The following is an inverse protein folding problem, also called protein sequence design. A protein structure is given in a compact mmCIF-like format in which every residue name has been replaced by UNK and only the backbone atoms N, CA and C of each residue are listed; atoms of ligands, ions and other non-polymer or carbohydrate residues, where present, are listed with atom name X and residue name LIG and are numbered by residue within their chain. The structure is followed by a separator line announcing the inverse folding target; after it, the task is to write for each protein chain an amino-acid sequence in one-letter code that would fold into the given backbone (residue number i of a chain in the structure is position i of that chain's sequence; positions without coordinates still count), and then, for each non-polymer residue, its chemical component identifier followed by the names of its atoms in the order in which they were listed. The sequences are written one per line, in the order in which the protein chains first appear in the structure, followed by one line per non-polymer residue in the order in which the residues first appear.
data_IF_613310781942
#
_entry.id   IF_613310781942
#
_cell.length_a   1.000
_cell.length_b   1.000
_cell.length_c   1.000
_cell.angle_alpha   90.00
_cell.angle_beta   90.00
_cell.angle_gamma   90.00
#
_symmetry.space_group_name_H-M   'P 1'
#
loop_
_entity.id
_entity.type
_entity.pdbx_description
1 polymer ?
#
# COMPACT_ATOMS: atom_id res chain seq x y z
N UNK A 1 1.45 -9.46 -17.08
CA UNK A 1 0.33 -9.76 -16.44
C UNK A 1 0.36 -9.39 -15.12
N UNK A 2 1.40 -9.71 -14.31
CA UNK A 2 2.01 -9.54 -13.10
C UNK A 2 1.08 -8.17 -12.84
N UNK A 3 2.17 -6.94 -13.18
CA UNK A 3 2.53 -5.70 -13.08
C UNK A 3 0.47 -5.27 -13.44
N UNK A 4 -0.22 -5.88 -14.35
CA UNK A 4 -1.74 -5.54 -14.49
C UNK A 4 -2.69 -5.71 -13.51
N UNK A 5 -2.46 -6.66 -12.80
CA UNK A 5 -3.33 -7.38 -11.50
C UNK A 5 -2.81 -5.92 -10.52
N UNK A 6 -1.67 -5.81 -10.08
CA UNK A 6 -1.20 -4.93 -8.76
C UNK A 6 -2.21 -3.43 -8.97
N UNK A 7 -2.04 -2.99 -10.86
CA UNK A 7 -2.14 -1.26 -10.74
C UNK A 7 -4.04 -1.66 -10.71
N UNK A 8 -4.67 -2.78 -11.19
CA UNK A 8 -6.01 -2.90 -11.08
C UNK A 8 -6.71 -2.85 -9.25
N UNK A 9 -5.78 -3.46 -8.58
CA UNK A 9 -5.64 -3.62 -7.23
C UNK A 9 -5.73 -2.81 -6.40
N UNK A 10 -4.47 -1.58 -6.80
CA UNK A 10 -4.59 0.10 -6.51
C UNK A 10 -5.68 0.66 -6.73
N UNK A 11 -6.33 0.89 -8.39
CA UNK A 11 -7.41 1.44 -8.65
C UNK A 11 -8.35 1.21 -7.90
N UNK A 12 -8.82 0.37 -7.63
CA UNK A 12 -9.98 -0.20 -6.74
C UNK A 12 -9.92 -0.43 -5.46
N UNK A 13 -8.83 -0.54 -4.83
CA UNK A 13 -8.53 -0.10 -3.02
C UNK A 13 -8.40 0.86 -2.92
N UNK A 14 -6.98 1.76 -3.61
CA UNK A 14 -6.40 3.03 -3.03
C UNK A 14 -7.21 4.36 -2.75
N UNK A 15 -8.21 4.47 -3.29
CA UNK A 15 -8.83 5.42 -2.36
C UNK A 15 -9.72 5.42 -1.24
N UNK A 16 -10.20 4.06 -0.58
CA UNK A 16 -10.28 3.60 0.05
C UNK A 16 -9.46 3.40 1.28
N UNK A 17 -8.08 3.16 0.81
CA UNK A 17 -6.86 3.00 1.83
C UNK A 17 -6.48 4.18 2.00
N UNK A 18 -6.46 4.72 1.08
CA UNK A 18 -5.95 6.36 1.39
C UNK A 18 -6.87 7.22 2.29
N UNK A 19 -8.42 7.20 2.89
CA UNK A 19 -8.71 7.18 3.54
C UNK A 19 -9.11 6.86 4.68
N UNK A 20 -8.69 5.56 5.20
CA UNK A 20 -8.54 5.02 6.70
C UNK A 20 -6.75 5.59 6.54
N UNK A 21 -6.20 5.71 5.42
CA UNK A 21 -5.18 6.48 6.19
C UNK A 21 -4.82 7.60 6.73
N UNK A 22 -5.86 8.95 6.20
CA UNK A 22 -6.01 10.15 6.54
C UNK A 22 -6.17 9.78 7.87
N UNK A 23 -7.55 8.98 7.82
CA UNK A 23 -8.20 9.03 9.26
C UNK A 23 -7.42 8.35 10.82
N UNK A 24 -6.51 7.34 10.44
CA UNK A 24 -5.53 6.97 11.06
C UNK A 24 -4.13 8.04 11.45
N UNK A 25 -3.22 8.55 10.00
CA UNK A 25 -2.37 9.14 10.55
C UNK A 25 -2.64 10.34 10.03
N UNK A 26 -3.85 11.87 9.75
CA UNK A 26 -3.73 13.09 9.52
C UNK A 26 -3.40 13.16 8.35
N UNK A 27 -3.94 14.63 8.18
CA UNK A 27 -3.05 15.05 6.49
C UNK A 27 -1.93 14.71 6.42
N UNK A 28 -1.52 14.17 5.22
CA UNK A 28 0.08 13.06 4.69
C UNK A 28 -0.08 12.15 3.23
N UNK A 29 0.95 11.65 3.42
CA UNK A 29 1.24 10.66 2.41
C UNK A 29 2.53 9.47 2.71
N UNK A 30 2.09 8.56 2.11
CA UNK A 30 3.31 7.72 1.93
C UNK A 30 4.50 7.89 1.35
N UNK A 31 5.92 8.11 1.13
CA UNK A 31 6.55 8.04 0.40
C UNK A 31 6.62 7.26 -0.32
N UNK A 32 7.16 7.58 -1.23
CA UNK A 32 7.47 6.64 -2.51
C UNK A 32 8.58 6.34 -2.82
N UNK A 33 9.65 7.09 -2.01
CA UNK A 33 11.17 7.07 -2.58
C UNK A 33 11.73 6.28 -0.40
N UNK A 34 11.27 6.74 0.53
CA UNK A 34 11.96 6.36 1.71
C UNK A 34 10.82 5.49 1.73
N UNK A 35 10.85 4.28 1.10
CA UNK A 35 10.06 2.93 1.27
C UNK A 35 10.86 1.70 1.62
N UNK A 36 10.14 0.52 2.14
CA UNK A 36 10.37 -1.05 2.06
C UNK A 36 9.78 -1.70 1.05
N UNK A 37 9.93 -2.64 0.07
CA UNK A 37 9.00 -3.21 0.09
C UNK A 37 9.17 -4.58 -0.02
N UNK A 38 8.44 -5.80 0.38
CA UNK A 38 8.84 -7.15 0.73
C UNK A 38 8.08 -7.99 0.04
N UNK A 39 8.23 -8.97 -0.22
CA UNK A 39 7.38 -9.69 -1.20
C UNK A 39 7.71 -11.03 -0.62
N UNK A 40 6.52 -12.07 -0.25
CA UNK A 40 6.74 -13.26 0.20
C UNK A 40 5.54 -14.06 -0.58
N UNK A 41 5.58 -15.41 -0.39
CA UNK A 41 5.19 -16.63 -0.99
C UNK A 41 4.38 -17.03 0.24
N UNK A 42 2.77 -16.66 0.81
CA UNK A 42 2.09 -17.61 1.41
C UNK A 42 1.35 -18.45 0.46
N UNK A 43 0.95 -19.60 2.09
CA UNK A 43 -0.39 -20.52 1.25
C UNK A 43 -0.95 -19.93 2.49
N UNK A 44 -2.39 -20.13 1.86
CA UNK A 44 -3.35 -19.83 2.70
C UNK A 44 -5.03 -20.22 1.91
N UNK A 45 -5.80 -21.32 2.58
CA UNK A 45 -6.68 -22.36 2.12
C UNK A 45 -6.05 -23.18 0.95
N UNK A 46 -4.90 -23.74 1.39
CA UNK A 46 -4.65 -25.12 0.43
C UNK A 46 -3.56 -23.81 -1.09
N UNK A 47 -4.04 -22.71 -0.73
CA UNK A 47 -3.88 -22.33 -2.07
C UNK A 47 -2.34 -21.36 -2.04
N UNK A 48 -1.70 -21.26 -2.96
CA UNK A 48 -0.18 -20.68 -3.08
C UNK A 48 -0.65 -18.94 -3.05
N UNK A 49 -0.51 -18.28 -2.62
CA UNK A 49 -0.77 -17.07 -2.84
C UNK A 49 0.70 -15.92 -2.44
N UNK A 50 0.57 -14.88 -3.22
CA UNK A 50 1.47 -13.15 -2.99
C UNK A 50 1.75 -12.83 -1.97
N UNK A 51 1.89 -12.40 -0.89
CA UNK A 51 1.97 -11.03 -0.30
C UNK A 51 3.20 -10.15 -0.21
N UNK A 52 2.36 -8.92 -0.66
CA UNK A 52 3.20 -7.69 -1.11
C UNK A 52 3.30 -6.74 0.07
N UNK A 53 4.01 -6.51 0.85
CA UNK A 53 4.29 -5.48 1.71
C UNK A 53 5.12 -4.41 1.63
N UNK A 54 4.32 -3.34 1.78
CA UNK A 54 4.68 -1.75 1.15
C UNK A 54 4.70 -0.83 2.20
N UNK A 55 5.93 -0.95 3.13
CA UNK A 55 6.38 0.04 4.32
C UNK A 55 7.02 1.26 3.62
N UNK A 56 6.30 2.72 3.49
CA UNK A 56 6.54 3.81 3.38
C UNK A 56 6.49 4.90 4.17
N UNK A 57 7.58 5.44 4.56
CA UNK A 57 7.43 7.05 5.65
C UNK A 57 6.10 7.74 5.59
N UNK A 58 5.81 7.96 6.44
CA UNK A 58 4.29 9.20 6.18
C UNK A 58 4.55 10.40 6.57
N UNK A 59 4.39 11.27 5.61
CA UNK A 59 4.83 12.59 5.19
C UNK A 59 3.97 13.21 5.71
N UNK A 60 3.93 13.91 6.46
CA UNK A 60 2.91 14.89 7.00
C UNK A 60 2.63 16.27 6.27
N UNK A 61 1.88 16.46 5.54
CA UNK A 61 1.75 18.12 5.11
C UNK A 61 2.37 19.09 6.02
N UNK A 62 3.08 20.20 5.77
CA UNK A 62 3.28 21.29 6.54
C UNK A 62 2.58 22.54 6.20
N UNK A 63 1.49 22.77 7.32
CA UNK A 63 1.15 23.59 7.18
C UNK A 63 2.05 25.39 7.17
N UNK A 64 1.99 25.68 6.10
CA UNK A 64 2.57 26.64 6.21
C UNK A 64 1.36 28.90 6.39
#
# INVERSE_FOLDING_TARGET
MLFYGYTQAEAARGPALADVAHEKFGDGIMSAIDMKVDLQKVEEDGQERMLLTINGKWLRYRKF
#
